data_IF_357829116074
#
_entry.id   IF_357829116074
#
_cell.length_a   1.000
_cell.length_b   1.000
_cell.length_c   1.000
_cell.angle_alpha   90.00
_cell.angle_beta   90.00
_cell.angle_gamma   90.00
#
_symmetry.space_group_name_H-M   'P 1'
#
loop_
_entity.id
_entity.type
_entity.pdbx_description
1 polymer ?
#
# COMPACT_ATOMS: atom_id res chain seq x y z
N UNK A 1 -19.87 20.81 -41.97
CA UNK A 1 -18.56 20.84 -41.12
C UNK A 1 -18.72 21.27 -39.51
N UNK A 2 -19.02 20.53 -38.63
CA UNK A 2 -19.38 21.66 -37.16
C UNK A 2 -18.06 21.04 -36.28
N UNK A 3 -17.51 22.43 -35.66
CA UNK A 3 -15.94 21.78 -35.25
C UNK A 3 -16.55 22.47 -33.65
N UNK A 4 -16.92 21.59 -32.89
CA UNK A 4 -17.29 21.41 -31.49
C UNK A 4 -15.86 21.35 -31.15
N UNK A 5 -15.87 22.82 -29.92
CA UNK A 5 -14.90 23.10 -29.20
C UNK A 5 -14.44 22.28 -27.97
N UNK A 6 -13.73 21.56 -28.22
CA UNK A 6 -13.02 20.59 -27.27
C UNK A 6 -12.78 21.55 -25.90
N UNK A 7 -12.99 21.08 -24.71
CA UNK A 7 -12.41 21.77 -23.40
C UNK A 7 -10.71 21.69 -22.91
N UNK A 8 -9.98 22.27 -22.98
CA UNK A 8 -9.02 22.43 -22.88
C UNK A 8 -8.33 22.02 -21.49
N UNK A 9 -9.13 21.87 -20.41
CA UNK A 9 -8.57 21.37 -19.12
C UNK A 9 -9.53 20.49 -18.80
N UNK A 10 -9.08 19.07 -18.63
CA UNK A 10 -10.01 17.99 -17.93
C UNK A 10 -9.69 18.36 -16.27
N UNK A 11 -10.83 18.73 -15.74
CA UNK A 11 -11.06 19.13 -13.83
C UNK A 11 -10.18 17.87 -13.60
N UNK A 12 -9.45 18.10 -12.86
CA UNK A 12 -8.33 17.44 -11.79
C UNK A 12 -8.77 17.08 -10.79
N UNK A 13 -9.74 16.07 -10.80
CA UNK A 13 -10.88 15.53 -9.94
C UNK A 13 -9.66 14.99 -8.99
N UNK A 14 -9.42 16.25 -7.65
CA UNK A 14 -8.73 15.68 -6.32
C UNK A 14 -9.29 14.13 -5.71
N UNK A 15 -8.74 13.03 -6.55
CA UNK A 15 -8.57 11.91 -5.71
C UNK A 15 -8.79 11.58 -4.15
N UNK A 16 -9.84 11.39 -3.25
CA UNK A 16 -9.58 11.22 -2.56
C UNK A 16 -8.57 10.80 -1.73
N UNK A 17 -7.63 11.35 -1.26
CA UNK A 17 -6.79 10.54 -0.67
C UNK A 17 -6.37 9.56 0.75
N UNK A 18 -7.69 9.96 1.64
CA UNK A 18 -8.14 9.25 2.48
C UNK A 18 -8.97 8.32 2.27
N UNK A 19 -8.91 7.36 3.07
CA UNK A 19 -9.44 5.63 2.06
C UNK A 19 -9.08 4.91 1.88
N UNK A 20 -10.24 3.82 1.36
CA UNK A 20 -9.74 2.71 0.46
C UNK A 20 -9.78 3.67 -0.68
N UNK A 21 -8.60 4.22 -1.11
CA UNK A 21 -8.42 4.15 -2.70
C UNK A 21 -7.03 3.67 -3.20
N UNK A 22 -6.70 3.57 -4.27
CA UNK A 22 -5.33 2.68 -5.05
C UNK A 22 -4.22 3.32 -4.51
N UNK A 23 -4.20 4.41 -4.32
CA UNK A 23 -2.61 5.22 -3.56
C UNK A 23 -2.20 4.01 -2.30
N UNK A 24 -3.37 4.49 -1.14
CA UNK A 24 -3.17 3.88 -0.05
C UNK A 24 -2.87 2.06 0.14
N UNK A 25 -4.08 1.54 -0.82
CA UNK A 25 -3.78 0.06 -0.94
C UNK A 25 -2.29 -0.37 -1.74
N UNK A 26 -1.57 0.82 -2.58
CA UNK A 26 -0.58 0.11 -3.24
C UNK A 26 0.36 0.57 -2.10
N UNK A 27 0.52 1.77 -1.07
CA UNK A 27 1.22 2.26 -0.31
C UNK A 27 1.77 1.39 1.20
N UNK A 28 0.09 0.69 1.32
CA UNK A 28 0.15 -0.43 2.88
C UNK A 28 0.54 -1.50 1.74
N UNK A 29 0.27 -2.46 0.60
CA UNK A 29 0.79 -3.55 0.10
C UNK A 29 2.36 -3.63 -0.05
N UNK A 30 3.15 -2.35 -0.24
CA UNK A 30 4.42 -1.79 -0.49
C UNK A 30 5.03 -2.42 1.05
N UNK A 31 4.18 -1.24 2.38
CA UNK A 31 4.74 -2.00 3.34
C UNK A 31 4.53 -3.14 4.11
N UNK A 32 3.68 -3.48 4.00
CA UNK A 32 3.21 -5.17 4.00
C UNK A 32 4.36 -6.04 3.76
N UNK A 33 4.92 -6.18 1.99
CA UNK A 33 5.58 -6.81 1.82
C UNK A 33 7.17 -6.36 2.50
N UNK A 34 7.57 -5.03 3.00
CA UNK A 34 9.11 -4.97 3.44
C UNK A 34 8.34 -5.45 5.16
N UNK A 35 7.42 -5.32 5.55
CA UNK A 35 7.14 -5.88 7.17
C UNK A 35 7.58 -7.63 7.28
N UNK A 36 6.64 -8.12 6.06
CA UNK A 36 6.91 -10.26 6.22
C UNK A 36 8.60 -10.37 5.75
N UNK A 37 9.14 -8.94 5.28
CA UNK A 37 10.42 -9.84 4.86
C UNK A 37 11.39 -9.53 6.08
N UNK A 38 11.25 -8.21 6.75
CA UNK A 38 11.77 -8.10 8.25
C UNK A 38 11.54 -9.63 8.71
N UNK A 39 10.14 -9.69 8.93
CA UNK A 39 9.53 -10.75 10.14
C UNK A 39 10.26 -11.99 9.75
N UNK A 40 11.04 -12.45 8.80
CA UNK A 40 12.03 -13.42 8.03
C UNK A 40 13.11 -13.64 8.79
N UNK A 41 13.58 -12.33 7.77
CA UNK A 41 15.04 -11.92 8.86
C UNK A 41 15.12 -12.09 10.42
N UNK A 42 14.26 -11.37 11.32
CA UNK A 42 14.24 -11.38 12.75
C UNK A 42 14.01 -13.18 13.40
N UNK A 43 13.28 -13.88 12.70
CA UNK A 43 13.08 -15.07 13.28
C UNK A 43 14.21 -15.78 12.37
N UNK A 44 15.03 -15.83 11.28
CA UNK A 44 16.19 -16.19 11.19
C UNK A 44 17.27 -16.06 12.52
N UNK A 45 17.75 -14.59 12.92
CA UNK A 45 18.62 -14.43 13.62
C UNK A 45 17.86 -14.56 15.03
N UNK A 46 16.98 -14.65 15.12
CA UNK A 46 16.52 -15.07 16.46
C UNK A 46 16.30 -16.97 16.95
N UNK A 47 16.17 -17.46 15.62
CA UNK A 47 15.60 -18.86 15.97
C UNK A 47 14.44 -19.46 16.32
N UNK A 48 13.42 -17.99 16.62
CA UNK A 48 12.19 -17.83 17.38
C UNK A 48 11.14 -17.82 16.51
N UNK A 49 10.38 -18.37 15.73
CA UNK A 49 8.79 -17.88 15.39
C UNK A 49 8.34 -16.35 16.02
N UNK A 50 7.98 -15.79 15.10
CA UNK A 50 7.47 -14.59 15.18
C UNK A 50 6.34 -14.37 16.42
N UNK A 51 5.76 -15.25 15.98
CA UNK A 51 4.17 -15.43 16.84
C UNK A 51 4.55 -16.29 18.47
N UNK A 52 6.05 -16.49 18.95
CA UNK A 52 6.43 -16.43 20.21
C UNK A 52 6.56 -15.40 20.90
N UNK A 53 6.63 -14.55 20.29
CA UNK A 53 6.35 -13.16 20.74
C UNK A 53 5.25 -12.44 21.42
N UNK A 54 4.35 -13.40 20.88
CA UNK A 54 2.98 -13.07 21.27
C UNK A 54 2.29 -13.85 22.41
N UNK A 55 3.62 -15.09 23.07
CA UNK A 55 2.93 -15.79 23.62
C UNK A 55 2.45 -17.22 23.19
N UNK A 56 2.34 -17.62 22.05
CA UNK A 56 2.11 -18.76 21.23
C UNK A 56 3.08 -19.30 20.81
N UNK A 57 2.87 -21.06 21.27
CA UNK A 57 4.27 -21.71 21.14
C UNK A 57 4.10 -23.11 20.03
#
# INVERSE_FOLDING_TARGET
>A
MTTQPQPTTTPSLEEPKFGFNEYAERLNGRAAMIGFLILVVIEYLTGKGVLAWLGLR
#
